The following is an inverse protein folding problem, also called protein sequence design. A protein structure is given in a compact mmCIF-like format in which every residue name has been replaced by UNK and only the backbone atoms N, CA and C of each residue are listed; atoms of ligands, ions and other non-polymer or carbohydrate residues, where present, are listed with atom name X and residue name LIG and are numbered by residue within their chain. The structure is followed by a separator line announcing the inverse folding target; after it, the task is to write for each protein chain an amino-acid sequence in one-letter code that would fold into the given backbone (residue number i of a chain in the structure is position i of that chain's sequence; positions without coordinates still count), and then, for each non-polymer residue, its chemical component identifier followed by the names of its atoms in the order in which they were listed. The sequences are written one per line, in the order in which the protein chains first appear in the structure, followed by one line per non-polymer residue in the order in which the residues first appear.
data_IF_975408693848
#
_entry.id   IF_975408693848
#
_cell.length_a   1.000
_cell.length_b   1.000
_cell.length_c   1.000
_cell.angle_alpha   90.00
_cell.angle_beta   90.00
_cell.angle_gamma   90.00
#
_symmetry.space_group_name_H-M   'P 1'
#
loop_
_entity.id
_entity.type
_entity.pdbx_description
1 polymer ?
#
# COMPACT_ATOMS: atom_id res chain seq x y z
N UNK A 1 -6.44 2.12 -17.58
CA UNK A 1 -6.69 2.96 -17.90
C UNK A 1 -6.54 4.55 -16.98
N UNK A 2 -7.49 4.16 -15.71
CA UNK A 2 -7.50 5.15 -14.73
C UNK A 2 -6.02 5.74 -14.25
N UNK A 3 -5.17 5.23 -13.67
CA UNK A 3 -3.36 6.01 -13.43
C UNK A 3 -3.17 7.13 -14.79
N UNK A 4 -3.41 6.32 -16.24
CA UNK A 4 -2.67 7.41 -16.94
C UNK A 4 -3.91 8.74 -17.77
N UNK A 5 -5.46 8.17 -17.42
CA UNK A 5 -6.46 9.52 -17.43
C UNK A 5 -6.25 10.49 -16.30
N UNK A 6 -5.42 9.99 -15.49
CA UNK A 6 -5.69 11.07 -14.22
C UNK A 6 -4.79 12.33 -14.14
N UNK A 7 -3.31 11.62 -15.61
CA UNK A 7 -2.63 12.53 -15.60
C UNK A 7 -2.60 13.39 -16.45
N UNK A 8 -3.62 13.73 -17.25
CA UNK A 8 -3.92 13.98 -18.60
C UNK A 8 -4.75 15.32 -17.71
N UNK A 9 -4.46 16.85 -17.33
CA UNK A 9 -5.39 17.57 -16.96
C UNK A 9 -6.59 17.96 -17.73
N UNK A 10 -5.99 18.17 -18.73
CA UNK A 10 -7.37 18.34 -20.04
C UNK A 10 -6.99 17.47 -21.09
N UNK A 11 -8.66 16.79 -21.59
CA UNK A 11 -8.29 16.46 -22.67
C UNK A 11 -7.53 16.74 -23.81
N UNK A 12 -7.13 16.46 -24.64
CA UNK A 12 -6.00 16.96 -25.43
C UNK A 12 -4.32 17.01 -25.27
N UNK A 13 -4.63 17.08 -23.35
CA UNK A 13 -3.29 17.87 -23.55
C UNK A 13 -2.31 16.58 -22.96
N UNK A 14 -1.06 16.73 -23.11
CA UNK A 14 0.08 15.61 -22.68
C UNK A 14 -0.16 15.32 -21.06
N UNK A 15 0.13 14.53 -20.62
CA UNK A 15 0.10 13.26 -19.50
C UNK A 15 1.67 14.01 -19.01
N UNK A 16 1.19 14.64 -17.43
CA UNK A 16 2.23 14.99 -17.14
C UNK A 16 3.16 14.49 -17.03
N UNK A 17 4.66 14.88 -16.62
CA UNK A 17 5.73 13.62 -16.00
C UNK A 17 5.56 12.82 -15.05
N UNK A 18 6.25 11.72 -15.05
CA UNK A 18 6.63 10.80 -14.01
C UNK A 18 7.61 11.04 -12.96
N UNK A 19 7.72 11.36 -11.88
CA UNK A 19 8.95 11.27 -10.97
C UNK A 19 9.18 10.70 -10.09
N UNK A 20 9.81 9.75 -9.73
CA UNK A 20 10.14 8.88 -8.45
C UNK A 20 12.15 9.69 -8.44
N UNK A 21 11.95 9.05 -7.05
CA UNK A 21 13.57 9.31 -6.34
C UNK A 21 14.52 8.31 -7.03
N UNK A 22 15.66 8.36 -7.36
CA UNK A 22 16.72 7.28 -7.15
C UNK A 22 16.30 5.85 -6.12
N UNK A 23 16.04 5.91 -4.78
CA UNK A 23 15.70 5.46 -3.41
C UNK A 23 14.94 4.81 -3.59
N UNK A 24 13.57 5.32 -5.34
CA UNK A 24 12.23 4.63 -4.95
C UNK A 24 11.24 5.61 -4.14
N UNK A 25 10.24 5.07 -3.82
CA UNK A 25 9.03 5.99 -3.17
C UNK A 25 9.42 5.48 -1.49
N UNK A 26 10.48 4.52 -0.66
CA UNK A 26 11.06 4.70 0.21
C UNK A 26 11.57 5.85 0.73
N UNK A 27 12.18 6.78 -0.27
CA UNK A 27 12.66 8.05 -0.03
C UNK A 27 11.76 8.73 0.83
N UNK A 28 10.50 8.87 0.67
CA UNK A 28 9.59 9.92 1.30
C UNK A 28 9.36 9.25 2.41
N UNK A 29 9.28 8.53 2.56
CA UNK A 29 9.02 7.51 4.00
C UNK A 29 10.23 7.78 5.04
N UNK A 30 11.20 7.61 4.39
CA UNK A 30 12.61 7.92 5.36
C UNK A 30 12.51 9.40 5.60
N UNK A 31 12.54 10.55 5.15
CA UNK A 31 12.33 11.91 5.05
C UNK A 31 11.34 12.32 5.98
N UNK A 32 10.36 11.47 5.92
CA UNK A 32 9.27 12.24 6.82
C UNK A 32 9.38 11.66 8.06
N UNK A 33 9.82 10.37 8.48
CA UNK A 33 10.28 9.77 9.69
C UNK A 33 11.81 10.75 10.31
N UNK A 34 12.67 11.56 9.48
CA UNK A 34 13.32 12.48 10.37
C UNK A 34 12.74 13.45 10.64
N UNK A 35 11.52 13.87 10.73
CA UNK A 35 10.87 14.98 11.78
C UNK A 35 10.16 14.47 12.74
N UNK A 36 10.29 13.52 13.25
CA UNK A 36 9.71 12.47 13.71
C UNK A 36 10.84 11.19 14.77
N UNK A 37 11.87 11.75 14.68
CA UNK A 37 12.75 10.37 14.66
C UNK A 37 13.05 10.16 16.22
N UNK A 38 12.83 10.95 16.62
CA UNK A 38 12.76 10.95 18.71
C UNK A 38 11.81 10.27 19.39
N UNK A 39 10.76 10.37 18.51
CA UNK A 39 8.96 9.97 18.60
C UNK A 39 8.46 8.33 18.28
N UNK A 40 9.46 7.99 17.03
CA UNK A 40 8.92 6.53 16.23
C UNK A 40 9.53 6.00 17.19
N UNK A 41 8.92 4.81 17.61
CA UNK A 41 9.33 3.68 18.42
C UNK A 41 8.82 2.69 17.53
N UNK A 42 10.34 1.35 17.11
CA UNK A 42 9.64 0.49 16.30
C UNK A 42 9.83 -0.38 16.96
N UNK A 43 9.62 -2.14 16.32
CA UNK A 43 9.27 -2.88 17.19
C UNK A 43 8.33 -3.38 18.30
N UNK A 44 7.11 -2.87 18.19
CA UNK A 44 6.03 -2.89 18.94
C UNK A 44 5.24 -3.30 17.99
N UNK A 45 4.13 -3.60 18.82
CA UNK A 45 2.74 -4.35 18.30
C UNK A 45 1.51 -4.12 18.77
N UNK A 46 0.94 -2.81 18.55
CA UNK A 46 -0.52 -2.86 19.26
C UNK A 46 -1.40 -3.44 19.64
N UNK A 47 -1.52 -4.48 20.67
CA UNK A 47 -2.25 -5.63 20.79
C UNK A 47 -3.65 -4.74 21.20
N UNK A 48 -3.92 -3.70 21.97
CA UNK A 48 -5.24 -2.92 22.39
C UNK A 48 -4.93 -1.43 22.75
N UNK A 49 -6.53 -1.23 21.91
CA UNK A 49 -6.61 0.61 21.54
C UNK A 49 -8.34 0.49 22.63
N UNK A 50 -7.81 1.24 23.63
CA UNK A 50 -9.24 1.17 24.67
C UNK A 50 -9.46 2.77 24.98
N UNK A 51 -10.65 3.11 24.19
CA UNK A 51 -11.02 4.65 24.75
C UNK A 51 -11.93 4.81 25.93
N UNK A 52 -11.61 5.34 26.65
CA UNK A 52 -12.21 5.88 27.88
C UNK A 52 -13.02 7.34 27.26
N UNK A 53 -13.41 7.85 29.12
CA UNK A 53 -13.68 9.33 28.82
C UNK A 53 -12.56 10.11 29.12
N UNK A 54 -12.00 9.84 29.97
CA UNK A 54 -10.33 10.54 29.69
C UNK A 54 -9.25 10.09 28.31
N UNK A 55 -9.60 9.75 27.34
CA UNK A 55 -8.55 9.37 27.15
C UNK A 55 -8.59 8.05 26.45
N UNK A 56 -7.08 7.42 26.04
CA UNK A 56 -7.14 6.15 25.27
C UNK A 56 -5.58 5.54 25.77
N UNK A 57 -6.11 4.09 26.24
CA UNK A 57 -5.16 3.47 26.46
C UNK A 57 -4.45 2.56 25.34
N UNK A 58 -3.56 2.42 25.18
CA UNK A 58 -3.26 1.50 23.88
C UNK A 58 -1.93 0.77 25.13
N UNK A 59 -2.33 -0.49 24.73
CA UNK A 59 -1.50 -1.61 24.51
C UNK A 59 -0.17 -2.11 23.53
N UNK A 60 0.48 -2.04 23.90
CA UNK A 60 1.73 -2.90 22.92
C UNK A 60 2.67 -3.96 23.37
N UNK A 61 3.43 -4.79 22.17
CA UNK A 61 3.49 -5.36 22.65
C UNK A 61 4.85 -5.74 21.88
N UNK A 62 6.26 -6.31 22.72
CA UNK A 62 7.09 -6.15 21.89
C UNK A 62 7.33 -7.42 20.93
N UNK A 63 7.96 -7.03 19.46
CA UNK A 63 8.11 -8.09 18.60
C UNK A 63 8.53 -9.18 18.73
N UNK A 64 9.48 -9.36 19.92
CA UNK A 64 10.07 -10.79 20.63
C UNK A 64 8.87 -11.56 21.48
N UNK A 65 7.79 -10.23 22.05
CA UNK A 65 7.09 -11.33 22.95
C UNK A 65 7.21 -11.23 24.25
N UNK A 66 8.11 -10.12 24.31
CA UNK A 66 8.80 -10.48 25.75
C UNK A 66 8.33 -9.23 26.92
N UNK A 67 8.16 -8.04 26.62
CA UNK A 67 7.97 -7.03 26.86
C UNK A 67 6.40 -6.49 26.69
N UNK A 68 5.14 -5.67 27.34
CA UNK A 68 4.43 -5.13 27.70
C UNK A 68 4.48 -3.77 27.88
N UNK A 69 3.69 -2.96 27.34
CA UNK A 69 4.17 -1.21 27.33
C UNK A 69 2.71 -0.88 27.38
N UNK A 70 2.47 -0.11 28.25
CA UNK A 70 1.17 0.58 28.06
C UNK A 70 1.33 1.96 28.01
N UNK A 71 0.47 2.85 27.24
CA UNK A 71 0.17 4.14 26.84
C UNK A 71 -0.70 4.85 26.73
N UNK A 72 -0.87 5.49 27.97
CA UNK A 72 -1.84 6.48 27.96
C UNK A 72 -2.39 8.16 27.25
N UNK A 73 -3.20 7.93 26.15
CA UNK A 73 -3.12 9.57 25.69
C UNK A 73 -4.49 10.07 25.41
N UNK A 74 -4.53 11.44 25.87
CA UNK A 74 -5.83 12.19 25.08
C UNK A 74 -6.54 11.55 23.76
N UNK A 75 -5.52 11.88 23.03
CA UNK A 75 -6.12 11.46 21.76
C UNK A 75 -5.23 10.27 21.15
N UNK A 76 -5.93 9.31 20.13
CA UNK A 76 -4.87 8.48 19.62
C UNK A 76 -5.13 8.63 18.05
N UNK A 77 -4.05 8.52 17.14
CA UNK A 77 -4.21 8.71 15.35
C UNK A 77 -4.02 7.01 15.36
N UNK A 78 -5.22 6.33 14.38
CA UNK A 78 -4.85 5.25 14.03
C UNK A 78 -4.59 5.20 12.36
N UNK A 79 -3.95 4.79 11.94
CA UNK A 79 -3.26 5.27 10.92
C UNK A 79 -2.91 4.21 10.42
N UNK A 80 -3.55 2.69 10.82
CA UNK A 80 -3.57 1.04 10.44
C UNK A 80 -4.64 1.14 9.70
N UNK A 81 -4.64 0.17 8.89
CA UNK A 81 -5.68 -0.67 7.88
C UNK A 81 -7.04 -0.51 8.81
N UNK A 82 -8.92 -0.04 7.97
CA UNK A 82 -9.19 -0.60 8.90
C UNK A 82 -9.71 -2.01 9.10
N UNK A 83 -9.29 -2.60 8.52
CA UNK A 83 -9.18 -4.40 9.02
C UNK A 83 -8.86 -4.44 10.28
N UNK A 84 -7.82 -4.25 10.38
CA UNK A 84 -6.68 -4.00 11.76
C UNK A 84 -7.43 -3.68 12.89
N UNK A 85 -8.18 -2.51 12.70
CA UNK A 85 -9.33 -1.84 13.77
C UNK A 85 -9.57 -3.01 14.26
N UNK A 86 -10.72 -3.49 13.23
CA UNK A 86 -11.73 -4.55 13.96
C UNK A 86 -10.91 -5.60 14.90
N UNK A 87 -9.73 -5.46 14.93
CA UNK A 87 -8.93 -6.66 15.62
C UNK A 87 -8.28 -5.62 16.89
N UNK A 88 -7.71 -4.48 17.48
CA UNK A 88 -7.15 -3.62 18.18
C UNK A 88 -8.33 -2.87 18.93
N UNK A 89 -9.11 -2.49 18.52
CA UNK A 89 -9.78 -1.59 18.97
C UNK A 89 -11.17 -1.90 19.91
N UNK A 90 -10.97 -2.04 20.85
CA UNK A 90 -11.59 -2.97 21.97
C UNK A 90 -13.30 -3.03 21.54
N UNK A 91 -14.13 -1.83 21.68
CA UNK A 91 -15.22 -1.39 21.48
C UNK A 91 -15.27 -2.30 19.44
N UNK A 92 -14.33 -2.55 18.76
CA UNK A 92 -14.84 -2.91 17.50
C UNK A 92 -14.77 -4.30 17.69
N UNK A 93 -13.73 -5.31 18.36
CA UNK A 93 -13.83 -6.53 18.66
C UNK A 93 -15.18 -6.74 19.26
N UNK A 94 -15.40 -5.94 20.30
CA UNK A 94 -16.83 -6.90 20.95
C UNK A 94 -18.01 -6.22 19.82
N UNK A 95 -17.56 -5.27 19.25
CA UNK A 95 -19.51 -5.25 18.11
C UNK A 95 -18.38 -4.99 17.06
N UNK A 96 -18.29 -5.59 15.94
CA UNK A 96 -17.34 -4.99 14.77
C UNK A 96 -18.93 -4.20 14.03
N UNK A 97 -18.64 -2.81 13.63
CA UNK A 97 -19.05 -1.66 13.04
C UNK A 97 -19.46 -2.33 12.26
N UNK A 98 -20.68 -1.74 11.22
CA UNK A 98 -21.09 -2.45 9.86
C UNK A 98 -20.04 -2.10 8.73
N UNK A 99 -20.00 -0.57 9.02
CA UNK A 99 -19.39 0.32 7.88
C UNK A 99 -18.15 -0.64 7.89
N UNK A 100 -16.95 -1.13 8.82
CA UNK A 100 -15.85 -1.59 8.99
C UNK A 100 -15.96 -3.15 7.83
N UNK A 101 -17.00 -3.80 7.81
CA UNK A 101 -17.55 -4.87 7.14
C UNK A 101 -16.86 -4.42 5.67
N UNK A 102 -17.29 -3.63 5.13
CA UNK A 102 -17.64 -3.26 3.67
C UNK A 102 -16.15 -2.69 2.98
N UNK A 103 -14.73 -2.99 3.88
CA UNK A 103 -13.56 -2.97 3.85
C UNK A 103 -13.27 -4.22 3.34
N UNK A 104 -12.76 -4.60 1.62
CA UNK A 104 -12.08 -5.38 1.27
C UNK A 104 -11.16 -4.94 0.77
N UNK A 105 -10.11 -6.16 0.64
CA UNK A 105 -8.79 -6.02 0.40
C UNK A 105 -8.27 -7.34 -0.29
N UNK A 106 -7.05 -6.71 -1.57
CA UNK A 106 -7.09 -7.33 -2.83
C UNK A 106 -5.29 -8.13 -2.35
N UNK A 107 -5.30 -9.12 -3.11
CA UNK A 107 -3.54 -10.02 -2.96
C UNK A 107 -2.84 -9.70 -3.78
N UNK A 108 -1.85 -9.13 -3.78
CA UNK A 108 -0.65 -8.79 -4.45
C UNK A 108 0.23 -9.46 -4.69
N UNK A 109 1.40 -10.44 -5.66
CA UNK A 109 2.34 -10.68 -5.59
C UNK A 109 3.03 -9.38 -6.54
N UNK A 110 4.48 -9.06 -5.68
CA UNK A 110 5.04 -8.51 -6.54
C UNK A 110 6.79 -9.58 -7.07
N UNK A 111 7.38 -9.30 -7.62
CA UNK A 111 8.60 -9.88 -8.14
C UNK A 111 9.79 -9.13 -8.94
N UNK A 112 10.72 -8.81 -8.13
CA UNK A 112 11.65 -7.41 -9.02
C UNK A 112 12.37 -8.81 -9.62
N UNK A 113 13.03 -8.53 -10.41
CA UNK A 113 14.40 -8.93 -11.47
C UNK A 113 15.15 -8.27 -11.32
N UNK A 114 16.54 -8.75 -11.27
CA UNK A 114 17.66 -8.01 -11.17
C UNK A 114 18.31 -8.96 -12.69
N UNK A 115 18.33 -8.22 -13.92
CA UNK A 115 19.20 -8.57 -14.93
C UNK A 115 20.52 -8.11 -15.01
N UNK A 116 21.01 -9.17 -15.48
CA UNK A 116 22.54 -8.67 -15.96
C UNK A 116 22.89 -7.87 -17.17
N UNK A 117 21.73 -7.46 -18.15
CA UNK A 117 21.00 -6.86 -19.31
C UNK A 117 19.93 -6.64 -19.87
N UNK A 118 19.58 -5.57 -20.09
CA UNK A 118 18.18 -5.44 -20.97
C UNK A 118 18.11 -6.95 -21.65
N UNK A 119 16.49 -7.28 -22.01
CA UNK A 119 15.89 -7.89 -22.79
C UNK A 119 15.89 -7.56 -24.47
N UNK A 120 15.97 -8.12 -25.50
CA UNK A 120 15.80 -7.95 -26.79
C UNK A 120 13.76 -7.36 -26.84
N UNK A 121 13.70 -6.03 -27.39
CA UNK A 121 12.97 -5.51 -27.59
C UNK A 121 12.21 -6.27 -29.47
N UNK A 122 11.03 -6.13 -29.74
CA UNK A 122 11.42 -6.34 -31.59
C UNK A 122 9.84 -5.23 -31.54
N UNK A 123 10.20 -4.16 -32.76
CA UNK A 123 9.34 -2.67 -33.12
C UNK A 123 9.45 -2.10 -32.59
N UNK A 124 9.47 -1.85 -31.00
CA UNK A 124 9.78 -0.68 -30.10
C UNK A 124 10.30 -0.90 -29.06
N UNK A 125 11.08 0.04 -28.80
CA UNK A 125 12.47 -0.05 -27.50
C UNK A 125 11.21 -0.60 -26.26
N UNK A 126 12.45 -1.32 -25.38
CA UNK A 126 11.91 -1.42 -24.30
C UNK A 126 10.59 -0.45 -23.39
N UNK A 127 9.34 -0.38 -23.49
CA UNK A 127 8.79 0.64 -22.58
C UNK A 127 8.83 0.51 -21.20
N UNK A 128 8.53 1.61 -20.49
CA UNK A 128 8.86 2.25 -18.90
C UNK A 128 7.19 0.66 -18.73
N UNK A 129 6.46 1.04 -18.82
CA UNK A 129 5.19 -0.11 -18.41
C UNK A 129 5.15 -1.41 -20.09
N UNK A 130 4.63 -2.32 -18.92
CA UNK A 130 4.46 -3.95 -20.29
C UNK A 130 3.63 -4.47 -19.93
N UNK A 131 2.85 -4.73 -20.86
CA UNK A 131 1.68 -5.92 -20.42
C UNK A 131 1.33 -6.56 -21.71
N UNK A 132 1.17 -8.39 -21.30
CA UNK A 132 1.54 -9.35 -21.58
C UNK A 132 -0.31 -9.66 -22.29
N UNK A 133 -0.33 -9.65 -23.40
CA UNK A 133 -1.49 -10.28 -24.16
C UNK A 133 -1.75 -11.75 -23.65
N UNK A 134 -2.98 -11.68 -22.88
CA UNK A 134 -3.64 -13.00 -22.36
C UNK A 134 -2.68 -13.69 -20.97
N UNK A 135 -2.35 -12.59 -20.52
CA UNK A 135 -2.15 -13.19 -19.18
C UNK A 135 -2.83 -12.44 -18.13
N UNK A 136 -3.12 -12.96 -17.03
CA UNK A 136 -3.42 -12.73 -15.49
C UNK A 136 -2.76 -11.61 -15.06
N UNK A 137 -1.34 -11.66 -15.49
CA UNK A 137 -0.59 -10.41 -14.41
C UNK A 137 -1.04 -8.97 -15.04
N UNK A 138 -0.84 -7.79 -14.50
CA UNK A 138 -0.88 -6.46 -15.09
C UNK A 138 1.10 -6.34 -15.96
N UNK A 139 1.35 -7.15 -15.82
CA UNK A 139 2.66 -7.03 -16.66
C UNK A 139 3.93 -6.38 -16.04
N UNK A 140 4.57 -5.96 -16.05
CA UNK A 140 5.82 -5.38 -15.90
C UNK A 140 6.53 -4.03 -15.75
N UNK A 141 7.15 -3.09 -15.11
CA UNK A 141 7.68 -1.71 -15.32
C UNK A 141 9.18 -2.17 -15.32
N UNK A 142 9.96 -1.12 -15.94
CA UNK A 142 11.45 -1.12 -15.81
C UNK A 142 11.56 -0.07 -14.52
N UNK A 143 11.92 -0.26 -14.17
CA UNK A 143 12.25 0.12 -12.76
C UNK A 143 13.63 1.04 -12.84
N UNK A 144 14.28 1.14 -13.61
CA UNK A 144 15.33 1.93 -14.48
C UNK A 144 15.36 2.86 -14.93
N UNK A 145 13.66 2.79 -15.52
CA UNK A 145 13.78 4.14 -16.89
C UNK A 145 13.76 5.33 -16.42
N UNK A 146 14.15 5.61 -15.23
CA UNK A 146 14.57 6.90 -15.50
C UNK A 146 15.90 7.60 -15.02
N UNK A 147 16.77 6.46 -14.96
CA UNK A 147 18.44 6.30 -15.20
C UNK A 147 18.89 7.35 -16.01
N UNK A 148 18.17 7.36 -17.22
CA UNK A 148 18.93 7.84 -18.51
C UNK A 148 19.36 6.84 -19.50
N UNK A 149 19.54 5.78 -18.80
CA UNK A 149 20.47 4.63 -19.46
C UNK A 149 19.75 3.52 -20.21
N UNK A 150 20.10 3.11 -21.53
CA UNK A 150 19.01 2.13 -22.32
C UNK A 150 19.83 0.72 -22.81
N UNK A 151 20.85 0.88 -21.86
CA UNK A 151 21.65 -0.55 -22.50
C UNK A 151 22.22 -0.89 -21.00
N UNK A 152 22.81 -2.66 -20.86
CA UNK A 152 23.16 -3.04 -20.08
C UNK A 152 22.06 -3.43 -18.75
N UNK A 153 22.69 -3.82 -17.69
CA UNK A 153 21.88 -4.18 -16.36
C UNK A 153 20.61 -3.41 -15.79
N UNK A 154 19.78 -3.61 -15.79
CA UNK A 154 18.02 -2.99 -15.50
C UNK A 154 17.82 -4.12 -14.12
N UNK A 155 16.43 -3.45 -13.85
CA UNK A 155 15.37 -4.21 -13.05
C UNK A 155 14.00 -4.27 -13.46
N UNK A 156 13.53 -5.18 -13.56
CA UNK A 156 11.82 -5.36 -14.60
C UNK A 156 10.99 -5.73 -12.39
N UNK A 157 10.05 -4.93 -12.36
CA UNK A 157 9.02 -5.32 -10.89
C UNK A 157 8.07 -5.51 -11.81
N UNK A 158 7.61 -6.52 -11.73
CA UNK A 158 6.26 -7.39 -12.74
C UNK A 158 5.17 -7.57 -11.26
N UNK A 159 4.30 -7.26 -11.50
CA UNK A 159 3.15 -7.52 -10.71
C UNK A 159 1.86 -8.60 -11.15
N UNK A 160 1.36 -9.32 -9.98
CA UNK A 160 0.40 -10.11 -10.36
C UNK A 160 -1.04 -9.61 -9.13
N UNK A 161 -1.45 -9.40 -9.66
CA UNK A 161 -3.19 -8.65 -9.02
C UNK A 161 -3.71 -10.11 -8.76
N UNK A 162 -4.25 -11.13 -7.57
CA UNK A 162 -5.04 -11.69 -7.88
C UNK A 162 -6.81 -10.81 -7.29
N UNK A 163 -7.46 -11.74 -8.57
CA UNK A 163 -8.47 -10.88 -8.48
C UNK A 163 -9.71 -11.38 -8.29
N UNK A 164 -9.55 -12.82 -7.72
CA UNK A 164 -10.96 -13.83 -7.34
C UNK A 164 -12.17 -13.02 -6.70
N UNK A 165 -13.17 -13.21 -6.98
CA UNK A 165 -14.60 -12.61 -6.39
C UNK A 165 -14.66 -12.53 -4.59
N UNK A 166 -13.69 -13.90 -4.15
CA UNK A 166 -13.61 -13.83 -2.95
C UNK A 166 -11.82 -13.49 -2.64
N UNK A 167 -11.90 -12.35 -1.84
CA UNK A 167 -10.41 -12.17 -1.38
C UNK A 167 -9.28 -13.05 -0.30
N UNK A 168 -10.00 -13.82 0.20
CA UNK A 168 -9.62 -15.03 1.01
C UNK A 168 -9.15 -15.91 0.32
N UNK A 169 -9.64 -16.59 -0.24
CA UNK A 169 -8.79 -17.61 -1.67
C UNK A 169 -8.09 -17.27 -2.00
N UNK A 170 -8.12 -16.03 -2.93
CA UNK A 170 -6.29 -15.32 -3.33
C UNK A 170 -5.60 -15.46 -2.47
N UNK A 171 -5.90 -14.99 -0.80
CA UNK A 171 -5.07 -14.84 0.12
C UNK A 171 -4.15 -15.75 0.54
N UNK A 172 -4.92 -17.43 0.77
CA UNK A 172 -4.97 -18.58 1.03
C UNK A 172 -3.88 -18.92 -0.01
N UNK A 173 -4.41 -18.70 -1.45
CA UNK A 173 -3.62 -19.44 -2.64
C UNK A 173 -1.86 -18.42 -2.15
N UNK A 174 -1.81 -17.09 -2.36
CA UNK A 174 -0.70 -16.81 -2.19
C UNK A 174 0.15 -16.74 -1.37
N UNK A 175 -0.20 -17.39 0.05
CA UNK A 175 0.37 -17.79 0.93
C UNK A 175 0.59 -19.30 0.83
N UNK A 176 0.26 -20.04 0.39
CA UNK A 176 0.57 -21.27 0.58
C UNK A 176 1.25 -21.48 -1.16
N UNK A 177 1.33 -21.35 -1.93
CA UNK A 177 2.30 -21.05 -2.68
C UNK A 177 3.49 -20.59 -2.34
N UNK A 178 4.64 -21.42 -2.24
CA UNK A 178 6.11 -21.65 -1.69
C UNK A 178 7.09 -20.15 -2.97
N UNK A 179 7.94 -20.06 -2.51
CA UNK A 179 8.94 -18.63 -3.30
C UNK A 179 9.16 -19.07 -4.48
N UNK A 180 9.75 -20.20 -5.08
CA UNK A 180 10.04 -21.17 -6.20
C UNK A 180 8.85 -21.44 -7.25
N UNK A 181 8.44 -21.77 -6.74
CA UNK A 181 6.61 -22.21 -7.35
C UNK A 181 6.45 -20.28 -8.06
N UNK A 182 6.28 -19.71 -7.48
CA UNK A 182 6.03 -18.24 -7.42
C UNK A 182 7.15 -17.89 -8.93
N UNK A 183 8.60 -18.15 -8.35
CA UNK A 183 9.05 -17.54 -9.45
C UNK A 183 8.90 -17.92 -10.63
N UNK A 184 8.77 -19.70 -10.63
CA UNK A 184 8.42 -20.02 -12.19
C UNK A 184 7.07 -19.32 -12.72
N UNK A 185 6.17 -18.86 -11.87
CA UNK A 185 4.75 -18.20 -12.55
C UNK A 185 5.58 -16.82 -13.39
N UNK A 186 6.12 -16.27 -12.55
CA UNK A 186 6.28 -15.11 -12.96
C UNK A 186 7.84 -15.43 -14.07
N UNK A 187 8.75 -15.91 -13.95
CA UNK A 187 9.86 -16.22 -15.32
C UNK A 187 9.05 -16.54 -16.35
N UNK A 188 8.01 -17.71 -16.41
CA UNK A 188 7.26 -18.40 -17.35
C UNK A 188 6.36 -17.46 -18.16
N UNK A 189 5.86 -16.64 -17.28
CA UNK A 189 4.92 -15.35 -18.16
C UNK A 189 5.63 -14.24 -18.67
N UNK A 190 6.93 -13.56 -17.78
CA UNK A 190 7.72 -12.89 -18.93
C UNK A 190 8.21 -13.25 -20.06
N UNK A 191 9.07 -14.97 -20.01
CA UNK A 191 9.20 -15.64 -21.12
C UNK A 191 8.47 -15.54 -22.03
N UNK A 192 7.20 -15.06 -22.41
CA UNK A 192 6.23 -14.97 -23.30
C UNK A 192 6.74 -14.17 -24.55
N UNK A 193 7.32 -12.58 -23.79
CA UNK A 193 7.74 -11.95 -24.15
C UNK A 193 9.03 -11.86 -24.58
N UNK A 194 9.69 -12.55 -23.81
CA UNK A 194 11.49 -12.37 -23.91
C UNK A 194 12.25 -13.60 -23.54
N UNK A 195 11.77 -14.61 -24.26
CA UNK A 195 12.44 -15.82 -24.01
C UNK A 195 14.38 -16.37 -23.59
N UNK A 196 14.68 -15.12 -23.22
CA UNK A 196 15.74 -14.77 -22.27
C UNK A 196 15.89 -14.56 -20.90
N UNK A 197 14.60 -14.14 -20.54
CA UNK A 197 14.64 -13.81 -19.44
C UNK A 197 15.26 -14.51 -18.24
N UNK A 198 14.78 -15.79 -18.39
CA UNK A 198 15.62 -16.47 -17.35
C UNK A 198 17.25 -16.50 -17.44
N UNK A 199 17.81 -16.75 -18.96
CA UNK A 199 19.10 -16.48 -18.91
C UNK A 199 19.38 -15.34 -18.13
N UNK A 200 18.46 -14.18 -18.52
CA UNK A 200 19.33 -12.84 -18.06
C UNK A 200 19.13 -12.57 -16.28
N UNK A 201 17.86 -13.45 -15.69
CA UNK A 201 17.93 -13.60 -14.58
C UNK A 201 19.06 -13.65 -13.17
N UNK A 202 19.89 -12.53 -12.77
CA UNK A 202 20.49 -12.85 -11.72
C UNK A 202 19.97 -13.10 -10.52
N UNK A 203 18.82 -12.33 -9.95
CA UNK A 203 18.47 -11.82 -8.82
C UNK A 203 17.07 -12.08 -9.25
N UNK A 204 16.10 -12.58 -8.36
CA UNK A 204 14.69 -12.73 -8.03
C UNK A 204 14.08 -12.51 -6.77
N UNK A 205 13.45 -11.02 -6.43
CA UNK A 205 13.14 -11.15 -5.09
C UNK A 205 11.38 -11.52 -5.16
N UNK A 206 11.04 -12.21 -4.61
CA UNK A 206 9.13 -11.97 -4.84
C UNK A 206 8.61 -11.74 -3.15
N UNK A 207 7.46 -10.93 -3.24
CA UNK A 207 7.20 -10.18 -2.81
C UNK A 207 5.35 -10.55 -2.20
N UNK A 208 4.80 -11.16 -1.34
CA UNK A 208 3.98 -11.69 -1.35
C UNK A 208 2.72 -10.58 -0.47
N UNK A 209 1.82 -10.06 -0.75
CA UNK A 209 1.01 -9.13 0.04
C UNK A 209 -0.22 -9.45 0.04
N UNK A 210 -0.76 -10.39 1.39
CA UNK A 210 -2.25 -10.62 1.29
C UNK A 210 -3.36 -9.92 1.33
N UNK A 211 -3.25 -8.69 1.77
CA UNK A 211 -3.36 -7.26 1.92
C UNK A 211 -2.94 -6.23 1.41
N UNK A 212 -2.79 -6.26 0.27
CA UNK A 212 -2.12 -4.75 -1.02
C UNK A 212 -3.09 -3.69 -0.84
N UNK A 213 -3.87 -3.45 -1.37
CA UNK A 213 -4.70 -2.75 -1.33
C UNK A 213 -6.58 -2.75 -1.28
N UNK A 214 -6.53 -1.79 -0.46
CA UNK A 214 -7.88 -1.88 -0.80
C UNK A 214 -8.84 -1.83 -1.97
N UNK A 215 -10.25 -2.44 -2.43
CA UNK A 215 -10.79 -2.74 -3.26
C UNK A 215 -11.78 -2.00 -3.57
N UNK A 216 -11.78 -1.42 -4.46
CA UNK A 216 -13.29 0.12 -5.10
C UNK A 216 -13.68 -0.66 -5.66
N UNK A 217 -14.31 -1.81 -5.32
CA UNK A 217 -15.79 -2.33 -6.09
C UNK A 217 -16.83 -1.56 -5.96
N UNK A 218 -17.65 -1.65 -6.76
CA UNK A 218 -18.78 -0.40 -7.26
C UNK A 218 -19.49 -0.54 -5.72
N UNK A 219 -19.91 0.97 -5.82
CA UNK A 219 -20.72 1.75 -5.47
C UNK A 219 -19.96 1.73 -3.42
N UNK A 220 -18.49 1.36 -3.92
CA UNK A 220 -17.49 1.76 -2.17
C UNK A 220 -17.17 2.83 -2.22
N UNK A 221 -16.74 3.51 -3.62
CA UNK A 221 -15.93 5.09 -3.55
C UNK A 221 -17.39 5.77 -2.66
N UNK A 222 -18.32 5.80 -3.37
CA UNK A 222 -19.69 7.03 -3.20
C UNK A 222 -20.69 6.68 -1.56
N UNK A 223 -20.05 5.20 -1.19
CA UNK A 223 -20.46 4.44 0.06
C UNK A 223 -20.49 5.29 1.32
N UNK A 224 -21.88 5.26 2.10
CA UNK A 224 -21.84 5.74 3.61
C UNK A 224 -21.07 5.16 4.49
N UNK A 225 -20.51 3.63 4.41
CA UNK A 225 -19.67 3.20 4.89
C UNK A 225 -18.14 4.15 4.89
N UNK A 226 -17.93 4.40 3.95
CA UNK A 226 -16.34 5.31 3.73
C UNK A 226 -16.73 6.39 4.67
N UNK A 227 -17.47 7.03 4.36
CA UNK A 227 -18.28 8.33 5.01
C UNK A 227 -17.74 8.13 6.59
N UNK A 228 -18.12 7.20 7.15
CA UNK A 228 -18.40 6.38 8.28
C UNK A 228 -16.94 6.06 9.33
N UNK A 229 -16.25 5.45 8.13
CA UNK A 229 -15.04 4.82 8.50
C UNK A 229 -14.09 6.32 8.49
N UNK A 230 -14.59 7.31 8.10
CA UNK A 230 -13.62 8.58 8.31
C UNK A 230 -13.59 9.15 9.91
N UNK A 231 -15.31 9.46 10.27
CA UNK A 231 -15.11 10.01 11.48
C UNK A 231 -14.48 9.44 12.60
N UNK A 232 -14.19 9.95 13.52
CA UNK A 232 -13.38 9.75 14.82
C UNK A 232 -14.69 8.92 15.06
N UNK A 233 -14.15 7.91 15.94
CA UNK A 233 -14.50 7.08 17.60
C UNK A 233 -14.40 7.51 18.87
N UNK A 234 -14.98 8.07 19.50
CA UNK A 234 -14.52 8.85 20.71
C UNK A 234 -13.36 9.62 20.70
N UNK A 235 -12.38 9.08 21.32
CA UNK A 235 -11.01 9.80 21.27
C UNK A 235 -9.87 9.35 20.19
N UNK A 236 -10.27 8.18 19.40
CA UNK A 236 -9.71 7.67 17.90
C UNK A 236 -9.68 8.84 16.80
N UNK A 237 -8.94 9.21 15.76
CA UNK A 237 -8.95 9.33 14.86
C UNK A 237 -8.11 8.55 13.81
N UNK A 238 -8.93 8.31 12.77
CA UNK A 238 -8.45 7.46 11.50
C UNK A 238 -8.04 8.40 10.59
N UNK A 239 -6.36 7.86 9.81
CA UNK A 239 -5.54 8.33 9.07
C UNK A 239 -5.46 7.35 7.92
N UNK A 240 -5.66 6.31 7.36
CA UNK A 240 -4.77 5.25 6.67
C UNK A 240 -5.85 5.47 5.43
N UNK A 241 -5.04 5.39 4.35
CA UNK A 241 -5.54 5.69 2.95
C UNK A 241 -6.40 5.02 2.51
N UNK A 242 -6.65 3.53 2.71
CA UNK A 242 -8.18 2.64 2.20
C UNK A 242 -9.41 3.93 2.93
N UNK A 243 -9.22 4.18 3.91
CA UNK A 243 -10.10 5.84 3.96
C UNK A 243 -10.71 6.24 2.37
N UNK A 244 -9.52 6.38 1.76
CA UNK A 244 -10.07 6.89 0.03
C UNK A 244 -10.78 5.68 -0.88
N UNK A 245 -10.18 4.65 -0.48
CA UNK A 245 -10.90 3.40 -1.34
C UNK A 245 -9.95 3.39 -2.27
N UNK A 246 -8.59 3.83 -2.11
CA UNK A 246 -7.24 3.79 -2.89
C UNK A 246 -6.18 3.55 -2.15
N UNK A 247 -5.19 3.32 -3.05
CA UNK A 247 -3.34 2.72 -1.95
C UNK A 247 -2.52 3.91 -2.65
N UNK A 248 -3.26 5.61 -2.45
CA UNK A 248 -1.35 5.76 -2.60
C UNK A 248 -1.72 6.83 -1.75
N UNK A 249 0.02 7.56 -2.61
CA UNK A 249 0.92 8.17 -1.40
C UNK A 249 0.27 9.33 -0.56
N UNK A 250 -0.26 10.06 -1.86
CA UNK A 250 -1.15 11.04 -1.51
C UNK A 250 -2.68 11.18 -0.13
N UNK A 251 -2.95 10.42 -1.00
CA UNK A 251 -3.98 9.94 0.21
C UNK A 251 -3.51 9.60 1.17
N UNK A 252 -2.79 8.93 2.05
CA UNK A 252 -2.20 8.65 3.01
C UNK A 252 -1.60 9.75 3.77
N UNK A 253 -0.58 11.06 3.01
CA UNK A 253 -0.17 12.02 3.44
C UNK A 253 -1.69 13.35 3.58
N UNK A 254 -3.15 13.11 3.23
CA UNK A 254 -4.12 13.97 3.04
C UNK A 254 -4.58 13.48 4.16
N UNK A 255 -4.78 11.75 4.70
CA UNK A 255 -5.73 11.74 5.60
C UNK A 255 -4.61 11.67 7.04
N UNK A 256 -3.46 11.74 6.87
CA UNK A 256 -2.46 11.99 7.86
C UNK A 256 -2.39 13.16 8.27
N UNK A 257 -2.55 14.24 7.45
CA UNK A 257 -2.65 15.90 8.00
C UNK A 257 -4.34 15.96 8.43
N UNK A 258 -5.38 15.59 7.91
CA UNK A 258 -6.61 15.77 8.69
C UNK A 258 -6.65 15.23 9.88
N UNK A 259 -6.29 14.21 9.84
CA UNK A 259 -6.67 13.26 11.27
C UNK A 259 -5.86 14.55 12.34
N UNK A 260 -4.70 14.89 11.98
CA UNK A 260 -3.88 15.67 12.68
C UNK A 260 -4.68 16.84 13.08
N UNK A 261 -5.03 17.63 12.34
CA UNK A 261 -6.34 18.52 12.04
C UNK A 261 -7.59 18.27 13.14
N UNK A 262 -7.87 17.62 13.09
CA UNK A 262 -9.08 17.18 13.46
C UNK A 262 -8.93 16.69 15.37
N UNK A 263 -7.28 16.19 15.47
CA UNK A 263 -7.07 16.55 17.01
C UNK A 263 -6.53 17.21 17.25
N UNK A 264 -6.02 18.60 16.89
CA UNK A 264 -5.74 20.18 17.05
C UNK A 264 -7.07 20.50 17.49
N UNK A 265 -8.08 20.42 16.34
CA UNK A 265 -9.03 20.99 16.43
C UNK A 265 -10.08 20.49 17.59
N UNK A 266 -10.04 19.40 18.54
CA UNK A 266 -10.60 18.66 19.49
C UNK A 266 -9.79 19.26 21.15
N UNK A 267 -8.58 19.74 20.46
CA UNK A 267 -8.13 20.63 21.81
C UNK A 267 -8.45 22.06 21.86
N UNK A 268 -9.06 22.90 21.01
CA UNK A 268 -9.50 24.30 21.16
C UNK A 268 -8.47 24.87 20.28
N UNK A 269 -7.28 24.49 19.64
CA UNK A 269 -6.50 24.89 18.64
C UNK A 269 -6.69 25.77 17.66
N UNK A 270 -6.42 26.90 17.37
CA UNK A 270 -6.29 27.55 15.92
C UNK A 270 -5.81 26.38 14.53
N UNK A 271 -6.00 25.71 13.57
CA UNK A 271 -5.26 25.45 12.43
C UNK A 271 -5.73 26.09 11.56
N UNK A 272 -4.71 26.45 10.74
CA UNK A 272 -4.85 27.56 9.58
C UNK A 272 -4.53 25.72 8.09
N UNK A 273 -5.49 25.58 7.91
CA UNK A 273 -5.55 24.04 6.99
C UNK A 273 -3.91 24.27 6.47
N UNK A 274 -3.57 22.70 6.34
CA UNK A 274 -2.22 22.97 5.97
C UNK A 274 -2.67 21.56 3.77
N UNK A 275 -4.20 21.61 4.27
CA UNK A 275 -5.13 21.05 2.70
C UNK A 275 -5.36 22.26 2.10
#
# INVERSE_FOLDING_TARGET
MFYFASRVPKEGEESLPLITWPDGNGRIAAHLATSARQRIETGWLVTNVIPSNDGVDVIAESREGRDLRGIHAKRVIFAAPQFIAAHVIAPFRDALPSHVREFTYGSWLVANLTLRDRPRSSGFPLAWDNVFYESPSLGYVVATHQSGIDYGPTVLTYYYALCDSNPRISRERLLSVNRDEWAEVVLSDISRAHPEIRDLTERLDIMRWGHAMIRPRPGFIGSEARRRAREPHRNIHFAHTDLSGVALFEEALYHGVRAAEGVLHAFDRAVKTFL
#
